data_IF_269748546328
#
_entry.id   IF_269748546328
#
_cell.length_a   1.000
_cell.length_b   1.000
_cell.length_c   1.000
_cell.angle_alpha   90.00
_cell.angle_beta   90.00
_cell.angle_gamma   90.00
#
_symmetry.space_group_name_H-M   'P 1'
#
loop_
_entity.id
_entity.type
_entity.pdbx_description
1 polymer ?
#
# COMPACT_ATOMS: atom_id res chain seq x y z
N UNK A 1 -82.76 -64.37 18.57
CA UNK A 1 -82.13 -64.23 19.61
C UNK A 1 -80.98 -64.89 20.38
N UNK A 2 -79.51 -64.20 19.97
CA UNK A 2 -79.51 -62.96 20.81
C UNK A 2 -77.99 -62.53 20.30
N UNK A 3 -77.92 -61.45 19.59
CA UNK A 3 -76.20 -60.62 19.75
C UNK A 3 -75.63 -60.63 20.57
N UNK A 4 -74.78 -60.41 21.18
CA UNK A 4 -73.24 -59.70 21.77
C UNK A 4 -71.73 -59.49 21.51
N UNK A 5 -71.46 -59.13 20.44
CA UNK A 5 -70.48 -58.25 20.71
C UNK A 5 -69.15 -59.27 21.07
N UNK A 6 -67.83 -58.95 20.43
CA UNK A 6 -66.63 -58.52 19.98
C UNK A 6 -66.52 -58.11 21.00
N UNK A 7 -65.40 -57.94 21.74
CA UNK A 7 -64.18 -57.32 21.88
C UNK A 7 -62.98 -57.45 22.36
N UNK A 8 -62.07 -57.31 21.50
CA UNK A 8 -60.66 -57.44 21.70
C UNK A 8 -60.31 -56.40 22.57
N UNK A 9 -59.48 -57.37 23.54
CA UNK A 9 -58.85 -56.66 24.98
C UNK A 9 -57.46 -55.98 24.05
N UNK A 10 -57.56 -55.00 23.47
CA UNK A 10 -56.47 -53.74 23.37
C UNK A 10 -56.19 -53.91 24.71
N UNK A 11 -54.61 -54.19 24.49
CA UNK A 11 -53.25 -53.88 25.43
C UNK A 11 -54.01 -52.86 26.09
N UNK A 12 -53.60 -52.51 27.58
CA UNK A 12 -53.70 -50.95 28.70
C UNK A 12 -52.72 -50.47 28.07
N UNK A 13 -52.60 -49.59 27.16
CA UNK A 13 -51.70 -48.05 27.40
C UNK A 13 -51.35 -47.75 28.32
N UNK A 14 -50.10 -48.21 28.89
CA UNK A 14 -49.54 -47.39 30.16
C UNK A 14 -49.46 -46.39 29.75
N UNK A 15 -50.48 -45.35 30.37
CA UNK A 15 -50.60 -43.70 29.98
C UNK A 15 -49.07 -43.20 31.07
N UNK A 16 -48.21 -42.79 30.73
CA UNK A 16 -47.51 -42.25 31.47
C UNK A 16 -48.47 -41.50 32.56
N UNK A 17 -47.64 -41.10 33.72
CA UNK A 17 -48.23 -40.12 34.75
C UNK A 17 -47.93 -39.05 34.70
N UNK A 18 -49.76 -37.89 35.45
CA UNK A 18 -49.65 -36.65 34.90
C UNK A 18 -48.11 -35.86 35.52
N UNK A 19 -47.83 -35.07 34.39
CA UNK A 19 -46.22 -34.70 34.14
C UNK A 19 -45.32 -35.43 33.43
N UNK A 20 -45.19 -36.71 32.99
CA UNK A 20 -44.34 -37.59 32.03
C UNK A 20 -44.66 -37.32 30.30
N UNK A 21 -43.93 -36.98 29.82
CA UNK A 21 -44.40 -37.21 28.35
C UNK A 21 -44.08 -38.82 27.86
N UNK A 22 -44.62 -39.07 26.78
CA UNK A 22 -44.33 -40.43 26.23
C UNK A 22 -43.80 -40.90 24.97
N UNK A 23 -42.79 -41.15 24.97
CA UNK A 23 -41.98 -41.57 23.62
C UNK A 23 -42.92 -42.65 23.03
N UNK A 24 -42.80 -42.62 21.43
CA UNK A 24 -43.41 -43.34 20.42
C UNK A 24 -43.00 -45.23 21.08
N UNK A 25 -41.74 -45.46 21.31
CA UNK A 25 -41.34 -46.46 22.20
C UNK A 25 -42.04 -46.93 23.48
N UNK A 26 -42.93 -45.89 23.49
CA UNK A 26 -44.30 -46.48 25.17
C UNK A 26 -42.76 -45.98 26.25
N UNK A 27 -41.70 -45.30 26.03
CA UNK A 27 -40.65 -44.55 27.61
C UNK A 27 -41.68 -43.27 27.96
N UNK A 28 -41.48 -43.39 29.06
CA UNK A 28 -42.19 -42.23 29.83
C UNK A 28 -40.82 -41.16 30.36
N UNK A 29 -40.81 -40.24 29.66
CA UNK A 29 -39.64 -39.19 30.14
C UNK A 29 -40.39 -38.13 30.92
N UNK A 30 -39.42 -37.55 32.21
CA UNK A 30 -39.95 -35.73 32.63
C UNK A 30 -40.96 -35.42 31.89
N UNK A 31 -42.06 -34.70 31.44
CA UNK A 31 -42.35 -33.34 31.06
C UNK A 31 -41.56 -32.19 31.04
N UNK A 32 -40.42 -32.59 32.01
CA UNK A 32 -39.24 -31.30 31.71
C UNK A 32 -38.19 -31.38 30.57
N UNK A 33 -38.13 -32.79 30.00
CA UNK A 33 -37.31 -33.29 29.48
C UNK A 33 -38.23 -33.24 28.05
N UNK A 34 -39.34 -32.43 27.63
CA UNK A 34 -39.71 -32.56 26.20
C UNK A 34 -39.61 -31.07 26.05
N UNK A 35 -39.07 -30.89 25.13
CA UNK A 35 -38.30 -30.05 23.73
C UNK A 35 -37.61 -29.42 24.72
N UNK A 36 -36.20 -30.27 25.33
CA UNK A 36 -35.18 -29.49 26.15
C UNK A 36 -33.80 -29.77 25.41
N UNK A 37 -33.88 -29.63 24.43
CA UNK A 37 -32.67 -29.49 22.90
C UNK A 37 -31.74 -31.23 23.26
N UNK A 38 -32.48 -32.38 23.90
CA UNK A 38 -31.51 -33.43 24.39
C UNK A 38 -32.96 -34.92 23.35
N UNK A 39 -32.23 -35.48 22.73
CA UNK A 39 -33.02 -36.55 22.28
C UNK A 39 -32.86 -37.87 23.50
N UNK A 40 -33.66 -37.40 24.56
CA UNK A 40 -34.43 -38.33 25.56
C UNK A 40 -35.32 -39.42 25.38
N UNK A 41 -36.07 -39.15 24.14
CA UNK A 41 -37.03 -40.24 23.49
C UNK A 41 -35.59 -40.74 22.61
N UNK A 42 -36.17 -42.64 22.52
CA UNK A 42 -34.95 -43.53 21.57
C UNK A 42 -34.88 -42.82 20.21
N UNK A 43 -36.16 -41.88 19.35
CA UNK A 43 -36.28 -41.49 18.27
C UNK A 43 -35.88 -40.20 18.18
N UNK A 44 -35.38 -39.23 19.45
CA UNK A 44 -35.61 -38.05 19.44
C UNK A 44 -37.50 -36.92 19.28
N UNK A 45 -38.40 -37.80 19.68
CA UNK A 45 -39.40 -37.35 19.25
C UNK A 45 -40.21 -36.56 20.29
N UNK A 46 -39.22 -36.39 21.34
CA UNK A 46 -39.56 -35.40 22.44
C UNK A 46 -39.16 -34.09 21.67
N UNK A 47 -38.24 -34.18 20.92
CA UNK A 47 -37.58 -32.74 20.32
C UNK A 47 -38.11 -32.47 19.25
N UNK A 48 -39.57 -33.65 18.75
CA UNK A 48 -40.05 -33.72 17.36
C UNK A 48 -41.03 -31.93 17.35
N UNK A 49 -40.90 -31.35 15.90
CA UNK A 49 -41.32 -30.26 15.64
C UNK A 49 -43.10 -30.16 16.00
N UNK A 50 -43.65 -31.29 15.16
CA UNK A 50 -45.11 -32.27 15.90
C UNK A 50 -45.59 -32.19 17.02
N UNK A 51 -44.48 -32.30 18.26
CA UNK A 51 -44.74 -32.52 19.69
C UNK A 51 -44.38 -31.10 20.65
N UNK A 52 -43.52 -29.66 20.12
CA UNK A 52 -43.43 -29.09 19.95
C UNK A 52 -44.28 -27.77 19.64
N UNK A 53 -45.50 -28.05 19.20
CA UNK A 53 -46.47 -27.14 18.38
C UNK A 53 -46.81 -25.81 19.43
N UNK A 54 -45.83 -25.13 19.43
CA UNK A 54 -45.97 -23.62 20.40
C UNK A 54 -44.53 -23.66 21.57
N UNK A 55 -43.54 -23.13 20.28
CA UNK A 55 -42.29 -22.52 21.34
C UNK A 55 -42.61 -22.05 22.41
N UNK A 56 -41.92 -22.16 23.49
CA UNK A 56 -42.42 -21.97 24.59
C UNK A 56 -42.56 -20.09 24.23
N UNK A 57 -43.82 -19.91 24.27
CA UNK A 57 -44.28 -17.98 24.06
C UNK A 57 -43.93 -17.34 25.31
N UNK A 58 -42.49 -16.93 25.36
CA UNK A 58 -41.85 -16.44 26.15
C UNK A 58 -43.16 -15.34 26.48
N UNK A 59 -42.35 -14.32 28.01
CA UNK A 59 -43.44 -13.58 27.78
C UNK A 59 -43.62 -12.25 27.02
N UNK A 60 -44.53 -11.37 27.47
CA UNK A 60 -44.80 -10.30 26.06
C UNK A 60 -43.30 -8.98 26.40
N UNK A 61 -42.15 -9.63 27.01
CA UNK A 61 -41.10 -8.44 27.32
C UNK A 61 -40.35 -9.37 26.90
N UNK A 62 -39.98 -10.74 26.22
CA UNK A 62 -39.04 -11.48 25.87
C UNK A 62 -39.21 -12.22 24.52
N UNK A 63 -38.13 -12.28 24.02
CA UNK A 63 -37.50 -13.00 22.53
C UNK A 63 -37.55 -14.46 22.53
N UNK A 64 -38.10 -15.12 22.00
CA UNK A 64 -37.74 -16.18 21.46
C UNK A 64 -36.60 -16.89 20.56
N UNK A 65 -35.79 -17.66 21.30
CA UNK A 65 -34.69 -18.10 20.28
C UNK A 65 -34.93 -19.07 19.21
N UNK A 66 -33.94 -19.15 18.00
CA UNK A 66 -34.52 -19.59 16.62
C UNK A 66 -34.15 -21.41 17.18
N UNK A 67 -33.74 -21.33 17.99
CA UNK A 67 -33.43 -23.30 18.48
C UNK A 67 -33.54 -23.26 19.90
N UNK A 68 -34.11 -24.41 20.41
CA UNK A 68 -34.53 -24.46 21.95
C UNK A 68 -35.73 -23.47 22.34
N UNK A 69 -35.90 -23.92 23.42
CA UNK A 69 -37.28 -23.21 24.06
C UNK A 69 -36.48 -22.09 24.87
N UNK A 70 -35.49 -21.40 24.86
CA UNK A 70 -34.59 -20.46 24.96
C UNK A 70 -35.34 -18.62 25.37
N UNK A 71 -35.46 -18.24 26.23
CA UNK A 71 -36.34 -16.78 26.05
C UNK A 71 -35.09 -15.79 26.67
N UNK A 72 -34.99 -14.71 25.92
CA UNK A 72 -34.05 -14.28 26.36
C UNK A 72 -35.00 -12.60 26.86
N UNK A 73 -34.37 -11.35 27.47
CA UNK A 73 -35.18 -9.85 27.59
C UNK A 73 -34.84 -9.59 26.31
N UNK A 74 -36.14 -8.51 25.90
CA UNK A 74 -36.50 -7.68 24.67
C UNK A 74 -34.93 -6.79 24.61
N UNK A 75 -34.42 -6.52 25.53
CA UNK A 75 -32.96 -5.40 25.72
C UNK A 75 -31.69 -6.26 24.64
N UNK A 76 -32.22 -7.44 24.87
CA UNK A 76 -30.77 -8.68 24.69
C UNK A 76 -31.10 -9.01 23.28
N UNK A 77 -31.73 -8.36 22.44
CA UNK A 77 -32.07 -8.45 20.88
C UNK A 77 -31.07 -7.09 20.61
N UNK A 78 -30.28 -7.71 19.42
CA UNK A 78 -29.11 -6.74 18.49
C UNK A 78 -28.79 -5.92 19.44
N UNK A 79 -28.24 -7.02 20.83
CA UNK A 79 -27.38 -5.71 21.46
C UNK A 79 -25.82 -6.09 21.65
N UNK A 80 -25.43 -7.57 20.47
CA UNK A 80 -24.32 -7.81 19.93
C UNK A 80 -23.39 -9.03 20.54
N UNK A 81 -24.24 -9.41 21.45
CA UNK A 81 -24.43 -10.73 22.60
C UNK A 81 -24.70 -11.81 22.32
N UNK A 82 -24.11 -12.84 21.63
CA UNK A 82 -25.13 -14.10 21.32
C UNK A 82 -25.42 -14.99 22.46
N UNK A 83 -26.82 -14.25 22.84
CA UNK A 83 -27.70 -14.80 24.38
C UNK A 83 -28.34 -15.79 23.89
N UNK A 84 -28.74 -16.09 22.60
CA UNK A 84 -29.38 -17.20 22.16
C UNK A 84 -28.59 -18.68 22.12
N UNK A 85 -27.14 -18.19 22.18
CA UNK A 85 -26.26 -19.32 22.13
C UNK A 85 -26.44 -20.19 20.31
N UNK A 86 -27.53 -19.88 19.51
CA UNK A 86 -27.14 -19.86 18.08
C UNK A 86 -27.76 -18.43 17.31
N UNK A 87 -27.53 -17.70 17.55
CA UNK A 87 -27.65 -15.91 17.13
C UNK A 87 -28.63 -15.06 16.79
N UNK A 88 -29.44 -16.03 17.12
CA UNK A 88 -31.01 -15.86 16.65
C UNK A 88 -31.74 -14.57 16.99
N UNK A 89 -31.18 -13.89 17.99
CA UNK A 89 -31.21 -12.80 18.59
C UNK A 89 -30.62 -11.72 17.76
N UNK A 90 -29.91 -11.90 17.19
CA UNK A 90 -28.64 -11.00 16.51
C UNK A 90 -28.73 -11.40 15.12
N UNK A 91 -29.60 -11.82 14.68
CA UNK A 91 -29.72 -11.84 12.87
C UNK A 91 -30.70 -11.14 12.28
N UNK A 92 -31.86 -10.23 12.82
CA UNK A 92 -32.48 -9.58 12.15
C UNK A 92 -32.55 -7.93 12.46
N UNK A 93 -31.47 -7.83 12.85
CA UNK A 93 -31.24 -5.81 13.75
C UNK A 93 -31.40 -4.59 12.70
N UNK A 94 -32.66 -4.83 11.89
CA UNK A 94 -33.15 -3.76 11.35
C UNK A 94 -31.97 -3.64 10.19
N UNK A 95 -31.73 -4.21 8.97
CA UNK A 95 -30.56 -4.53 7.94
C UNK A 95 -28.80 -4.77 8.31
N UNK A 96 -28.99 -5.09 9.67
CA UNK A 96 -27.96 -5.42 10.11
C UNK A 96 -27.69 -6.60 10.69
N UNK A 97 -26.94 -7.83 10.58
CA UNK A 97 -26.67 -9.62 10.78
C UNK A 97 -25.33 -9.38 11.78
N UNK A 98 -26.15 -9.46 13.03
CA UNK A 98 -24.75 -9.06 13.73
C UNK A 98 -23.76 -10.33 14.06
N UNK A 99 -22.65 -10.49 14.28
CA UNK A 99 -21.81 -12.01 14.87
C UNK A 99 -21.23 -11.96 15.96
N UNK A 100 -20.79 -12.71 16.41
CA UNK A 100 -20.00 -13.06 17.60
C UNK A 100 -18.97 -11.90 17.71
N UNK A 101 -18.41 -11.10 17.04
CA UNK A 101 -18.19 -9.88 17.01
C UNK A 101 -18.16 -9.18 15.67
N UNK A 102 -19.14 -8.48 15.01
CA UNK A 102 -19.17 -7.95 13.60
C UNK A 102 -20.28 -7.98 13.25
N UNK A 103 -20.34 -7.64 12.09
CA UNK A 103 -21.41 -7.97 11.34
C UNK A 103 -21.93 -7.74 9.83
N UNK A 104 -22.46 -7.98 9.53
CA UNK A 104 -22.99 -7.63 7.42
C UNK A 104 -24.38 -6.54 7.67
N UNK A 105 -23.79 -5.34 7.29
CA UNK A 105 -24.61 -4.05 7.34
C UNK A 105 -24.85 -3.82 6.22
N UNK A 106 -26.65 -3.61 5.67
CA UNK A 106 -27.08 -3.73 4.40
C UNK A 106 -27.73 -2.11 3.91
N UNK A 107 -27.56 -1.29 5.29
CA UNK A 107 -28.30 -0.18 5.20
C UNK A 107 -27.44 1.18 4.78
N UNK A 108 -28.19 2.02 3.70
CA UNK A 108 -27.18 3.58 3.48
C UNK A 108 -26.35 4.40 4.35
N UNK A 109 -26.58 3.68 5.26
CA UNK A 109 -25.96 5.03 6.54
C UNK A 109 -25.84 4.01 7.81
N UNK A 110 -24.87 4.43 9.09
CA UNK A 110 -24.75 3.36 10.06
C UNK A 110 -23.50 3.65 10.76
N UNK A 111 -23.33 2.53 11.84
CA UNK A 111 -22.40 2.94 12.87
C UNK A 111 -21.14 1.35 12.88
N UNK A 112 -20.01 1.53 12.31
CA UNK A 112 -19.37 -0.01 13.27
C UNK A 112 -18.99 0.67 14.48
N UNK A 113 -18.32 0.16 15.28
CA UNK A 113 -18.32 0.51 16.89
C UNK A 113 -17.81 -0.95 17.54
N UNK A 114 -16.61 -0.61 18.21
CA UNK A 114 -16.51 -1.63 19.21
C UNK A 114 -15.58 -1.50 20.60
N UNK A 115 -16.34 -0.85 21.58
CA UNK A 115 -15.65 -0.06 22.95
C UNK A 115 -15.13 -1.28 23.32
N UNK A 116 -14.19 -0.65 24.31
CA UNK A 116 -13.58 -1.57 25.36
C UNK A 116 -13.03 -2.98 25.31
N UNK A 117 -12.75 -2.99 24.09
CA UNK A 117 -12.10 -4.39 23.55
C UNK A 117 -11.63 -5.40 24.19
N UNK A 118 -11.32 -6.62 24.11
CA UNK A 118 -10.29 -7.76 24.84
C UNK A 118 -9.91 -8.18 23.83
N UNK A 119 -8.88 -8.64 24.53
CA UNK A 119 -8.03 -9.71 24.07
C UNK A 119 -8.41 -10.87 23.09
N UNK A 120 -7.87 -10.97 22.10
CA UNK A 120 -7.52 -12.52 21.15
C UNK A 120 -9.20 -12.21 20.09
N UNK A 121 -9.55 -10.87 19.79
CA UNK A 121 -10.58 -10.64 19.10
C UNK A 121 -10.44 -10.95 17.58
N UNK A 122 -11.30 -11.09 16.73
CA UNK A 122 -11.35 -11.13 15.58
C UNK A 122 -12.21 -10.83 14.99
N UNK A 123 -12.96 -9.34 15.26
CA UNK A 123 -14.25 -8.79 14.64
C UNK A 123 -14.24 -8.46 13.00
N UNK A 124 -14.74 -8.52 12.10
CA UNK A 124 -15.16 -8.38 11.18
C UNK A 124 -17.05 -7.60 10.67
N UNK A 125 -16.72 -6.28 10.01
CA UNK A 125 -17.68 -6.09 9.92
C UNK A 125 -17.54 -5.54 8.17
N UNK A 126 -18.85 -6.57 7.44
CA UNK A 126 -18.90 -6.08 6.20
C UNK A 126 -20.10 -5.01 5.48
N UNK A 127 -20.09 -3.87 4.86
CA UNK A 127 -20.70 -3.31 4.77
C UNK A 127 -20.77 -3.14 3.31
N UNK A 128 -22.34 -3.16 2.75
CA UNK A 128 -22.62 -2.99 1.49
C UNK A 128 -24.00 -2.18 1.25
N UNK A 129 -23.87 -1.20 1.07
CA UNK A 129 -24.84 0.28 0.24
C UNK A 129 -25.96 0.05 -0.89
N UNK A 130 -26.27 0.61 -0.94
CA UNK A 130 -27.06 0.58 -2.12
C UNK A 130 -25.86 0.87 -3.69
N UNK A 131 -26.63 -0.20 -4.60
CA UNK A 131 -25.45 -0.80 -5.70
C UNK A 131 -25.88 0.93 -6.49
N UNK A 132 -24.19 1.13 -7.33
CA UNK A 132 -23.87 2.13 -7.73
C UNK A 132 -23.65 3.67 -7.14
N UNK A 133 -23.95 3.35 -5.49
CA UNK A 133 -23.12 4.25 -4.70
C UNK A 133 -21.91 3.49 -4.31
N UNK A 134 -20.81 4.22 -3.11
CA UNK A 134 -20.09 4.31 -2.37
C UNK A 134 -20.16 4.60 -1.41
N UNK A 135 -18.98 3.59 -0.55
CA UNK A 135 -19.35 3.61 0.54
C UNK A 135 -18.12 4.72 1.10
N UNK A 136 -18.41 5.73 2.23
CA UNK A 136 -17.57 6.50 2.76
C UNK A 136 -17.85 6.33 4.24
N UNK A 137 -17.12 6.18 5.15
CA UNK A 137 -16.30 6.09 6.38
C UNK A 137 -15.74 7.07 7.03
N UNK A 138 -15.78 7.26 7.96
CA UNK A 138 -15.06 8.43 8.92
C UNK A 138 -15.11 8.23 10.28
N UNK A 139 -13.97 8.15 11.10
CA UNK A 139 -13.80 7.94 12.71
C UNK A 139 -14.43 8.91 13.45
N UNK A 140 -14.75 8.51 14.19
CA UNK A 140 -15.41 9.72 15.34
C UNK A 140 -14.54 9.37 16.70
N UNK A 141 -13.88 8.11 16.89
CA UNK A 141 -12.80 7.29 17.56
C UNK A 141 -11.89 6.77 17.44
N UNK A 142 -10.66 6.60 17.56
CA UNK A 142 -9.76 5.57 17.35
C UNK A 142 -8.57 5.49 18.33
N UNK A 143 -8.77 4.94 19.20
CA UNK A 143 -7.90 3.72 20.54
C UNK A 143 -7.41 2.82 20.52
N UNK A 144 -6.42 2.53 20.06
CA UNK A 144 -6.37 0.99 19.60
C UNK A 144 -4.45 0.35 20.30
N UNK A 145 -3.69 -0.19 20.98
CA UNK A 145 -2.72 -0.63 21.25
C UNK A 145 -1.51 0.04 20.22
N UNK A 146 -0.77 1.20 21.06
CA UNK A 146 -0.07 1.68 20.11
C UNK A 146 1.55 0.91 19.46
N UNK A 147 1.77 0.40 18.72
CA UNK A 147 2.76 -0.10 17.84
C UNK A 147 3.39 0.27 16.76
N UNK A 148 4.68 0.54 16.79
CA UNK A 148 5.10 1.02 15.21
C UNK A 148 4.80 0.20 14.31
N UNK A 149 4.95 -0.88 14.36
CA UNK A 149 4.33 -1.92 13.09
C UNK A 149 2.75 -2.06 12.90
N UNK A 150 1.94 -1.90 14.18
CA UNK A 150 0.46 -2.54 14.51
C UNK A 150 0.20 -4.18 14.39
N UNK A 151 1.33 -4.53 14.80
CA UNK A 151 1.36 -6.12 14.84
C UNK A 151 0.34 -6.72 15.87
N UNK A 152 0.38 -6.16 17.09
CA UNK A 152 -0.57 -6.39 18.42
C UNK A 152 -1.77 -6.25 18.09
N UNK A 153 -2.43 -4.86 18.22
CA UNK A 153 -3.67 -5.04 17.97
C UNK A 153 -3.86 -3.51 16.39
N UNK A 154 -4.67 -3.78 16.14
CA UNK A 154 -4.96 -2.96 14.62
C UNK A 154 -6.24 -3.03 14.43
N UNK A 155 -7.00 -2.06 13.01
CA UNK A 155 -7.85 -1.91 12.38
C UNK A 155 -7.51 -2.02 11.05
N UNK A 156 -8.03 -2.73 10.14
CA UNK A 156 -8.03 -2.92 8.42
C UNK A 156 -9.20 -2.44 8.02
N UNK A 157 -9.02 -1.42 7.05
CA UNK A 157 -10.00 -1.58 5.95
C UNK A 157 -10.47 -2.01 4.38
N UNK A 158 -10.62 -2.96 3.88
CA UNK A 158 -10.09 -3.43 2.81
C UNK A 158 -11.86 -2.88 1.61
N UNK A 159 -11.31 -2.83 0.26
CA UNK A 159 -11.77 -2.22 -0.22
C UNK A 159 -12.83 -3.39 -1.65
N UNK A 160 -13.54 -3.86 -0.57
CA UNK A 160 -14.58 -5.06 -0.78
C UNK A 160 -15.27 -5.88 -0.07
N UNK A 161 -15.91 -7.15 -0.10
CA UNK A 161 -16.97 -7.39 0.20
C UNK A 161 -15.93 -8.61 1.27
N UNK A 162 -14.59 -8.76 1.35
CA UNK A 162 -14.26 -9.58 2.34
C UNK A 162 -12.32 -9.03 2.67
N UNK A 163 -11.70 -9.69 3.46
CA UNK A 163 -10.46 -9.35 3.88
C UNK A 163 -9.24 -9.57 2.85
N UNK A 164 -9.94 -10.32 1.50
CA UNK A 164 -9.55 -10.57 0.54
C UNK A 164 -8.90 -9.79 -0.35
N UNK A 165 -9.92 -8.60 -0.46
CA UNK A 165 -9.76 -7.24 -1.10
C UNK A 165 -8.87 -6.24 -0.78
N UNK A 166 -8.46 -5.70 -1.83
CA UNK A 166 -7.34 -4.13 -1.36
C UNK A 166 -7.43 -3.78 -0.28
N UNK A 167 -6.40 -3.55 0.43
CA UNK A 167 -6.09 -3.26 1.81
C UNK A 167 -6.41 -1.99 1.67
N UNK A 168 -7.38 -0.47 2.52
CA UNK A 168 -7.22 0.90 2.03
C UNK A 168 -6.37 1.22 3.49
N UNK A 169 -6.40 0.99 3.95
CA UNK A 169 -6.15 1.38 5.58
C UNK A 169 -5.59 -0.16 6.57
N UNK A 170 -4.46 -0.10 7.25
CA UNK A 170 -3.89 -0.76 8.72
C UNK A 170 -3.91 0.58 9.36
N UNK A 171 -4.21 0.37 11.02
CA UNK A 171 -3.48 1.30 11.79
C UNK A 171 -3.85 1.02 13.54
N UNK A 172 -3.03 1.45 13.93
CA UNK A 172 -3.30 1.52 15.61
C UNK A 172 -2.77 3.00 16.50
N UNK A 173 -2.74 2.43 17.68
CA UNK A 173 -2.41 4.02 18.41
C UNK A 173 -3.95 4.92 18.65
N UNK A 174 -3.78 6.06 18.98
CA UNK A 174 -4.82 6.84 19.56
C UNK A 174 -5.18 8.44 17.94
N UNK A 175 -4.58 8.01 17.14
CA UNK A 175 -4.95 8.60 16.03
C UNK A 175 -5.78 8.66 15.67
N UNK A 176 -6.94 9.90 15.10
CA UNK A 176 -8.04 9.32 14.19
C UNK A 176 -7.76 9.35 12.98
N UNK A 177 -8.10 8.81 12.65
CA UNK A 177 -7.40 8.36 10.88
C UNK A 177 -8.79 9.30 9.76
N UNK A 178 -8.13 9.77 8.88
CA UNK A 178 -8.39 10.44 7.59
C UNK A 178 -9.88 9.45 7.15
N UNK A 179 -10.70 10.18 6.58
CA UNK A 179 -12.08 9.03 6.14
C UNK A 179 -11.38 8.88 4.65
N UNK A 180 -12.38 7.32 5.04
CA UNK A 180 -12.17 6.45 3.49
C UNK A 180 -13.38 6.36 3.01
N UNK A 181 -13.00 5.96 1.46
CA UNK A 181 -14.07 5.74 0.62
C UNK A 181 -13.71 4.55 -0.16
N UNK A 182 -14.69 3.80 -0.24
CA UNK A 182 -14.30 2.17 -1.09
C UNK A 182 -14.39 2.88 -2.83
N UNK A 183 -13.83 2.07 -3.50
CA UNK A 183 -14.18 1.83 -5.14
C UNK A 183 -15.36 1.42 -5.47
N UNK A 184 -16.17 0.79 -4.53
CA UNK A 184 -17.41 0.18 -5.10
C UNK A 184 -18.55 0.46 -3.71
N UNK A 185 -19.69 -0.54 -4.09
CA UNK A 185 -20.50 0.24 -2.72
C UNK A 185 -20.51 -1.03 -1.68
N UNK A 186 -19.28 -1.63 -1.27
CA UNK A 186 -18.83 -2.91 -0.72
C UNK A 186 -17.56 -2.19 -0.17
N UNK A 187 -17.30 -2.13 1.66
CA UNK A 187 -16.15 -2.07 2.28
C UNK A 187 -16.34 -2.87 3.30
N UNK A 188 -15.15 -3.71 3.59
CA UNK A 188 -15.00 -4.46 4.92
C UNK A 188 -14.02 -3.86 6.06
N UNK A 189 -14.27 -3.58 7.32
CA UNK A 189 -13.91 -3.59 8.27
C UNK A 189 -13.31 -4.40 9.14
N UNK A 190 -12.21 -4.76 9.58
CA UNK A 190 -11.74 -6.14 10.59
C UNK A 190 -10.51 -5.55 11.90
N UNK A 191 -11.04 -5.63 12.65
CA UNK A 191 -10.35 -5.60 14.36
C UNK A 191 -9.89 -6.55 14.41
N UNK A 192 -8.40 -6.71 14.78
CA UNK A 192 -7.75 -7.81 15.45
C UNK A 192 -6.91 -7.52 16.69
N UNK A 193 -7.04 -8.20 17.68
CA UNK A 193 -6.57 -7.99 19.24
C UNK A 193 -5.33 -9.04 19.48
N UNK A 194 -4.25 -8.72 20.19
CA UNK A 194 -3.68 -9.82 20.58
C UNK A 194 -4.12 -10.52 22.33
N UNK A 195 -2.99 -11.24 22.62
CA UNK A 195 -3.32 -12.00 24.13
C UNK A 195 -3.53 -10.47 25.46
N UNK A 196 -2.85 -9.55 25.26
CA UNK A 196 -2.42 -8.60 26.24
C UNK A 196 -2.69 -7.18 25.80
N UNK A 197 -2.95 -6.24 26.60
CA UNK A 197 -3.12 -4.82 26.29
C UNK A 197 -4.23 -4.66 25.44
N UNK A 198 -5.15 -3.09 26.47
CA UNK A 198 -6.50 -3.09 25.60
C UNK A 198 -6.92 -1.47 25.62
N UNK A 199 -6.86 -1.04 24.81
CA UNK A 199 -7.45 0.29 24.74
C UNK A 199 -9.35 0.84 24.66
N UNK A 200 -9.57 2.05 24.50
CA UNK A 200 -11.03 2.26 24.37
C UNK A 200 -11.87 2.01 23.15
N UNK A 201 -10.84 1.47 21.96
CA UNK A 201 -11.29 0.71 20.99
C UNK A 201 -11.74 2.33 20.06
N UNK A 202 -12.50 1.37 19.04
CA UNK A 202 -13.19 2.73 17.23
C UNK A 202 -14.14 2.71 17.74
N UNK A 203 -14.94 3.83 17.13
CA UNK A 203 -16.45 3.98 16.37
C UNK A 203 -15.99 5.05 15.24
N UNK A 204 -16.53 4.25 13.96
CA UNK A 204 -17.27 5.06 12.89
C UNK A 204 -18.02 5.29 11.83
N UNK A 205 -18.41 5.93 11.63
CA UNK A 205 -19.77 6.03 10.71
C UNK A 205 -19.97 6.16 9.01
N UNK A 206 -20.74 5.20 8.90
CA UNK A 206 -20.50 5.25 7.10
C UNK A 206 -22.04 5.73 6.68
N UNK A 207 -21.81 5.73 5.39
CA UNK A 207 -22.57 6.28 4.88
C UNK A 207 -22.38 6.42 3.44
N UNK A 208 -23.70 6.00 2.36
CA UNK A 208 -23.73 5.71 0.96
C UNK A 208 -23.20 6.88 0.05
N UNK A 209 -22.36 7.36 -0.67
CA UNK A 209 -22.46 8.44 -1.50
C UNK A 209 -22.78 8.43 -3.00
N UNK A 210 -23.23 9.29 -3.68
CA UNK A 210 -23.46 9.60 -5.21
C UNK A 210 -22.17 9.32 -6.04
N UNK A 211 -21.21 10.21 -5.37
CA UNK A 211 -19.85 10.36 -6.07
C UNK A 211 -19.11 9.94 -5.14
N UNK A 212 -17.88 8.96 -5.89
CA UNK A 212 -16.36 8.77 -4.97
C UNK A 212 -15.77 10.16 -5.05
N UNK A 213 -15.71 10.78 -3.62
CA UNK A 213 -15.19 11.80 -3.61
C UNK A 213 -13.74 11.96 -4.26
N UNK A 214 -12.96 12.59 -4.72
CA UNK A 214 -11.63 12.39 -5.11
C UNK A 214 -11.07 12.28 -3.71
N UNK A 215 -10.75 10.91 -3.05
CA UNK A 215 -10.41 10.33 -1.82
C UNK A 215 -8.51 10.30 -2.06
N UNK A 216 -8.43 10.91 -1.22
CA UNK A 216 -7.09 10.87 -0.67
C UNK A 216 -6.67 9.52 0.04
N UNK A 217 -6.65 8.36 -0.88
CA UNK A 217 -5.89 7.08 -0.81
C UNK A 217 -4.95 7.77 0.55
N UNK A 218 -4.80 6.72 1.24
CA UNK A 218 -4.48 7.83 2.60
C UNK A 218 -3.30 7.84 2.66
N UNK A 219 -2.75 8.85 1.69
CA UNK A 219 -1.60 9.65 1.65
C UNK A 219 -1.87 10.80 0.46
N UNK A 220 -2.27 12.26 0.43
CA UNK A 220 -1.82 13.20 -0.04
C UNK A 220 -3.29 13.39 -1.39
N UNK A 221 -3.73 12.46 -1.79
CA UNK A 221 -4.62 12.65 -3.11
C UNK A 221 -3.75 12.83 -4.38
N UNK A 222 -4.59 12.30 -5.74
CA UNK A 222 -5.70 11.60 -5.97
C UNK A 222 -5.39 10.42 -6.97
N UNK A 223 -6.24 9.31 -6.86
CA UNK A 223 -5.76 7.92 -7.40
C UNK A 223 -5.71 8.06 -9.01
N UNK A 224 -6.69 9.39 -9.59
CA UNK A 224 -6.40 9.56 -10.99
C UNK A 224 -6.52 10.81 -11.28
N UNK A 225 -5.53 11.46 -12.26
CA UNK A 225 -4.96 12.53 -12.79
C UNK A 225 -5.17 12.58 -13.72
N UNK A 226 -6.19 13.11 -14.97
CA UNK A 226 -6.37 13.76 -16.49
C UNK A 226 -6.19 15.29 -16.53
N UNK A 227 -5.85 15.28 -17.96
CA UNK A 227 -5.46 16.51 -18.20
C UNK A 227 -4.14 16.83 -18.87
N UNK A 228 -3.83 17.72 -19.61
CA UNK A 228 -2.59 18.56 -19.85
C UNK A 228 -1.30 18.62 -18.78
N UNK A 229 -1.75 18.74 -17.86
CA UNK A 229 -0.76 19.24 -16.76
C UNK A 229 -1.43 19.30 -15.44
N UNK A 230 -0.89 18.79 -14.24
CA UNK A 230 -1.57 18.58 -13.09
C UNK A 230 -0.20 18.78 -11.85
N UNK A 231 -0.54 18.45 -10.36
CA UNK A 231 -0.38 18.90 -9.35
C UNK A 231 -0.30 17.83 -8.26
N UNK A 232 0.84 16.91 -7.66
CA UNK A 232 0.72 16.48 -6.67
C UNK A 232 1.58 16.04 -5.72
N UNK A 233 1.29 15.90 -4.46
CA UNK A 233 1.93 15.86 -2.76
C UNK A 233 2.03 14.29 -2.48
N UNK A 234 3.20 14.30 -1.14
CA UNK A 234 2.75 12.89 -0.84
C UNK A 234 2.27 13.76 0.47
N UNK A 235 1.92 12.56 1.52
CA UNK A 235 0.83 12.88 2.62
C UNK A 235 1.65 14.13 3.37
N UNK A 236 0.50 14.89 3.90
CA UNK A 236 1.16 16.13 4.91
C UNK A 236 2.15 16.99 4.83
N UNK A 237 2.45 17.07 3.32
CA UNK A 237 3.36 17.72 2.81
C UNK A 237 3.08 19.55 3.09
N UNK A 238 3.82 20.43 3.43
CA UNK A 238 5.83 19.95 3.87
C UNK A 238 5.39 19.51 5.12
N UNK A 239 4.67 18.70 6.24
CA UNK A 239 5.27 17.71 6.84
C UNK A 239 5.40 16.83 6.60
N UNK A 240 5.80 16.05 8.06
CA UNK A 240 6.30 14.31 7.30
C UNK A 240 4.68 13.55 7.07
N UNK A 241 5.48 12.40 5.86
CA UNK A 241 4.26 11.46 5.90
C UNK A 241 3.73 10.63 6.48
N UNK A 242 2.64 9.76 6.73
CA UNK A 242 2.99 8.99 7.60
C UNK A 242 3.54 7.28 6.87
N UNK A 243 4.11 6.88 8.75
CA UNK A 243 4.57 5.44 8.21
C UNK A 243 3.34 4.32 7.44
N UNK A 244 3.66 3.43 6.76
CA UNK A 244 2.70 2.42 6.01
C UNK A 244 2.12 2.62 4.58
N UNK A 245 2.80 3.50 4.47
CA UNK A 245 2.13 4.60 3.38
C UNK A 245 2.05 3.61 2.17
N UNK A 246 0.54 3.59 1.57
CA UNK A 246 1.17 3.01 0.25
C UNK A 246 0.14 3.91 -0.83
N UNK A 247 1.10 4.76 -1.50
CA UNK A 247 -0.04 5.57 -2.46
C UNK A 247 0.36 5.56 -3.78
N UNK A 248 -0.61 5.88 -4.63
CA UNK A 248 -0.69 5.71 -6.22
C UNK A 248 -1.54 6.64 -6.97
N UNK A 249 -1.06 7.22 -8.17
CA UNK A 249 -1.12 8.19 -8.86
C UNK A 249 -1.76 7.81 -10.31
N UNK A 250 -2.48 7.55 -10.79
CA UNK A 250 -2.34 6.75 -12.30
C UNK A 250 -2.87 8.24 -13.32
N UNK A 251 -1.93 8.50 -13.47
CA UNK A 251 -1.65 10.10 -14.58
C UNK A 251 -2.33 9.70 -15.89
N UNK A 252 -2.85 10.31 -16.66
CA UNK A 252 -3.81 10.08 -17.92
C UNK A 252 -3.73 11.80 -18.71
N UNK A 253 -2.97 11.60 -19.92
CA UNK A 253 -2.74 12.77 -20.90
C UNK A 253 -3.57 12.23 -22.39
N UNK A 254 -3.51 13.55 -23.08
CA UNK A 254 -4.19 13.07 -24.42
C UNK A 254 -3.56 12.36 -24.93
N UNK A 255 -4.55 11.20 -26.06
CA UNK A 255 -3.83 10.25 -26.91
C UNK A 255 -3.09 11.01 -27.84
N UNK A 256 -1.59 10.20 -28.04
CA UNK A 256 -0.62 10.52 -28.67
C UNK A 256 0.61 11.47 -28.52
N UNK A 257 0.47 11.93 -26.59
CA UNK A 257 1.01 12.47 -25.89
C UNK A 257 1.89 11.36 -24.81
N UNK A 258 3.23 12.12 -24.34
CA UNK A 258 3.60 11.71 -23.48
C UNK A 258 3.48 12.48 -21.99
N UNK A 259 4.12 11.81 -20.71
CA UNK A 259 4.11 13.01 -19.31
C UNK A 259 5.51 12.86 -18.85
N UNK A 260 5.59 14.41 -18.81
CA UNK A 260 6.86 14.79 -18.47
C UNK A 260 6.55 14.66 -16.50
N UNK A 261 7.40 14.30 -16.01
CA UNK A 261 7.16 14.51 -14.62
C UNK A 261 8.70 15.42 -13.82
N UNK A 262 8.30 15.93 -13.09
CA UNK A 262 9.10 16.92 -12.43
C UNK A 262 8.68 17.11 -10.42
N UNK A 263 9.69 17.11 -10.27
CA UNK A 263 9.78 17.48 -8.63
C UNK A 263 10.14 18.55 -8.10
N UNK A 264 9.24 18.81 -7.63
CA UNK A 264 9.95 20.52 -7.04
C UNK A 264 10.80 20.24 -5.61
N UNK A 265 10.08 19.39 -4.67
CA UNK A 265 10.84 19.08 -3.32
C UNK A 265 10.66 17.06 -3.34
N UNK A 266 11.30 16.69 -2.70
CA UNK A 266 11.67 15.64 -2.48
C UNK A 266 12.18 15.00 -1.28
N UNK A 267 12.28 14.46 -0.11
CA UNK A 267 12.58 14.09 0.50
C UNK A 267 12.07 12.75 1.60
N UNK A 268 12.59 11.66 0.84
CA UNK A 268 12.03 10.14 1.65
C UNK A 268 12.99 9.56 2.79
N UNK A 269 12.71 8.61 3.00
CA UNK A 269 13.92 7.64 3.97
C UNK A 269 15.29 7.02 3.18
N UNK A 270 16.17 7.44 3.69
CA UNK A 270 17.35 6.96 2.53
C UNK A 270 17.84 5.82 3.41
N UNK A 271 18.06 4.59 2.45
CA UNK A 271 18.82 3.76 2.41
C UNK A 271 19.48 3.24 1.53
N UNK A 272 20.54 4.29 0.48
CA UNK A 272 20.71 3.98 -0.52
C UNK A 272 22.09 2.96 -0.45
N UNK A 273 22.30 2.46 -0.83
CA UNK A 273 22.05 1.88 -2.49
C UNK A 273 20.68 1.43 -2.71
N UNK A 274 19.71 0.75 -2.04
CA UNK A 274 18.79 -0.05 -2.10
C UNK A 274 17.37 0.77 -1.79
N UNK A 275 17.11 1.48 -1.85
CA UNK A 275 16.10 1.80 -1.28
C UNK A 275 15.42 1.14 -0.76
N UNK A 276 15.26 0.45 0.14
CA UNK A 276 14.72 -1.38 0.42
C UNK A 276 13.49 -0.44 1.81
N UNK A 277 13.32 0.47 2.73
CA UNK A 277 12.87 1.30 3.44
C UNK A 277 11.26 2.37 2.35
N UNK A 278 11.31 3.32 2.23
CA UNK A 278 10.84 4.35 1.22
C UNK A 278 11.06 4.50 0.46
N UNK A 279 10.05 4.48 -0.71
CA UNK A 279 10.40 4.45 -2.26
C UNK A 279 9.53 5.24 -2.78
N UNK A 280 9.59 5.43 -3.53
CA UNK A 280 9.03 6.27 -5.09
C UNK A 280 8.73 5.50 -6.00
N UNK A 281 8.39 4.96 -7.01
CA UNK A 281 8.21 4.52 -8.61
C UNK A 281 7.85 4.94 -9.50
N UNK A 282 7.80 4.90 -10.82
CA UNK A 282 6.84 5.38 -12.20
C UNK A 282 6.80 4.27 -12.81
N UNK A 283 5.65 3.90 -12.93
CA UNK A 283 5.28 2.68 -13.72
C UNK A 283 4.58 3.31 -15.03
N UNK A 284 5.02 2.13 -16.18
CA UNK A 284 4.35 2.26 -17.20
C UNK A 284 4.32 0.91 -18.08
N UNK A 285 3.10 0.90 -18.42
CA UNK A 285 2.63 -0.45 -19.06
C UNK A 285 2.80 -1.91 -17.89
N UNK A 286 3.15 -1.99 -16.38
CA UNK A 286 3.92 -2.57 -15.57
C UNK A 286 4.84 -2.97 -15.37
N UNK A 287 5.98 -1.68 -15.83
CA UNK A 287 7.43 -2.04 -15.81
C UNK A 287 7.83 -0.16 -15.29
N UNK A 288 9.23 -0.63 -14.16
CA UNK A 288 9.35 0.19 -13.49
C UNK A 288 10.09 1.07 -14.91
N UNK A 289 9.64 2.74 -14.84
CA UNK A 289 10.44 3.58 -15.38
C UNK A 289 11.81 3.91 -14.64
N UNK A 290 11.61 4.21 -13.52
CA UNK A 290 12.17 5.01 -12.65
C UNK A 290 12.07 4.66 -11.31
N UNK A 291 12.80 4.53 -9.84
CA UNK A 291 12.11 4.73 -9.03
C UNK A 291 13.52 5.46 -8.26
N UNK A 292 13.11 6.18 -7.11
CA UNK A 292 14.03 7.10 -5.93
C UNK A 292 13.59 7.25 -4.86
N UNK A 293 14.63 7.14 -3.70
CA UNK A 293 14.69 7.36 -2.38
C UNK A 293 15.25 8.34 -1.85
N UNK A 294 15.03 8.84 -0.70
CA UNK A 294 16.32 9.83 -0.39
C UNK A 294 15.53 11.48 -0.40
N UNK A 295 16.60 12.15 -0.86
CA UNK A 295 16.57 13.70 -1.09
C UNK A 295 16.19 14.20 -2.48
N UNK A 296 16.39 12.80 -3.62
CA UNK A 296 16.05 13.32 -4.96
C UNK A 296 15.21 12.93 -5.71
N UNK A 297 14.17 13.19 -6.49
CA UNK A 297 12.90 12.82 -7.01
C UNK A 297 13.65 12.28 -8.43
N UNK A 298 12.96 11.02 -9.08
CA UNK A 298 13.39 10.88 -10.29
C UNK A 298 12.79 11.92 -11.42
N UNK A 299 13.91 12.25 -12.62
CA UNK A 299 13.26 13.14 -13.31
C UNK A 299 12.96 11.87 -15.23
N UNK A 300 11.68 11.84 -14.76
CA UNK A 300 10.96 11.09 -16.48
C UNK A 300 10.03 11.59 -17.28
N UNK A 301 10.46 11.36 -18.24
CA UNK A 301 9.54 11.12 -19.35
C UNK A 301 9.15 10.09 -20.07
N UNK A 302 7.70 9.93 -19.88
CA UNK A 302 6.93 8.65 -20.34
C UNK A 302 7.04 8.24 -21.95
N UNK A 303 7.08 7.07 -22.23
CA UNK A 303 6.63 6.67 -23.82
C UNK A 303 4.99 6.60 -24.14
N UNK A 304 4.26 6.29 -23.20
CA UNK A 304 2.40 6.39 -23.18
C UNK A 304 2.19 7.83 -22.57
N UNK A 305 0.82 8.18 -23.68
CA UNK A 305 0.05 8.97 -22.49
C UNK A 305 -0.56 8.33 -21.02
N UNK A 306 0.11 7.37 -20.39
CA UNK A 306 -0.58 6.69 -19.25
C UNK A 306 0.55 6.07 -18.48
N UNK A 307 0.72 7.07 -17.00
CA UNK A 307 1.58 6.07 -16.14
C UNK A 307 0.86 6.24 -14.80
N UNK A 308 2.03 5.01 -13.92
CA UNK A 308 1.37 5.54 -12.50
C UNK A 308 2.61 5.36 -11.85
N UNK A 309 2.13 6.09 -10.70
CA UNK A 309 2.94 6.85 -9.52
C UNK A 309 2.86 6.12 -8.19
N UNK A 310 3.93 5.59 -7.92
CA UNK A 310 3.57 4.57 -6.49
C UNK A 310 4.55 5.22 -5.27
N UNK A 311 4.04 5.42 -4.44
CA UNK A 311 5.08 5.75 -2.99
C UNK A 311 4.32 5.00 -2.06
N UNK A 312 5.51 3.87 -1.08
CA UNK A 312 5.46 3.21 -0.35
C UNK A 312 6.45 3.72 0.34
N UNK A 313 5.80 3.94 1.83
CA UNK A 313 6.90 4.21 3.33
C UNK A 313 6.47 2.65 4.35
N UNK A 314 7.72 2.70 4.99
CA UNK A 314 7.31 1.53 5.60
C UNK A 314 7.13 1.91 7.25
N UNK A 315 7.08 1.06 7.82
CA UNK A 315 6.51 1.23 9.40
C UNK A 315 7.92 2.42 10.30
N UNK A 316 8.42 2.89 10.19
CA UNK A 316 9.34 3.67 10.63
C UNK A 316 9.94 4.98 9.98
N UNK A 317 10.30 5.82 10.30
CA UNK A 317 11.14 6.71 10.14
C UNK A 317 10.63 7.70 8.68
N UNK A 318 9.58 8.88 9.59
CA UNK A 318 9.34 9.60 8.48
C UNK A 318 9.96 11.12 8.14
N UNK A 319 9.79 11.72 6.85
CA UNK A 319 10.25 12.22 6.08
C UNK A 319 9.19 13.46 5.25
N UNK A 320 9.55 15.07 5.17
CA UNK A 320 8.76 16.00 4.35
C UNK A 320 7.69 15.43 3.43
N UNK A 321 8.32 14.21 2.81
CA UNK A 321 7.63 13.84 1.34
C UNK A 321 8.00 14.51 -0.04
N UNK A 322 7.14 14.67 -0.63
CA UNK A 322 7.48 15.20 -2.17
C UNK A 322 6.51 15.95 -2.46
N UNK A 323 6.64 17.08 -3.67
CA UNK A 323 5.96 17.78 -4.41
C UNK A 323 6.23 17.84 -5.48
N UNK A 324 5.59 17.15 -6.54
CA UNK A 324 5.61 16.86 -8.03
C UNK A 324 4.18 17.85 -8.96
N UNK A 325 5.08 18.17 -9.83
CA UNK A 325 4.51 18.39 -11.30
C UNK A 325 4.17 17.45 -12.72
N UNK A 326 3.19 17.25 -13.39
CA UNK A 326 3.09 17.01 -14.76
C UNK A 326 2.64 17.42 -15.83
N UNK A 327 3.13 17.42 -16.78
CA UNK A 327 3.20 18.00 -18.15
C UNK A 327 2.66 17.34 -19.13
N UNK A 328 2.22 17.56 -20.44
CA UNK A 328 1.94 16.40 -21.36
C UNK A 328 3.37 17.45 -22.42
N UNK A 329 3.55 16.39 -23.17
CA UNK A 329 5.00 16.77 -24.21
C UNK A 329 4.38 15.76 -25.38
N UNK A 330 4.98 15.77 -26.32
CA UNK A 330 4.99 15.36 -27.36
C UNK A 330 5.54 13.78 -27.47
N UNK A 331 5.07 13.17 -27.74
CA UNK A 331 5.52 11.81 -28.12
C UNK A 331 7.18 11.65 -28.41
N UNK A 332 8.20 11.10 -27.54
CA UNK A 332 9.29 11.23 -28.36
C UNK A 332 10.26 12.10 -27.85
N UNK A 333 9.79 13.01 -27.34
CA UNK A 333 10.29 14.31 -26.34
C UNK A 333 11.44 13.82 -25.49
N UNK A 334 12.60 14.15 -25.21
CA UNK A 334 13.77 14.03 -24.44
C UNK A 334 13.59 15.34 -23.68
N UNK A 335 14.31 14.79 -22.67
CA UNK A 335 14.46 15.91 -21.88
C UNK A 335 15.60 17.19 -22.02
N UNK A 336 15.11 18.26 -22.22
CA UNK A 336 16.07 19.00 -22.91
C UNK A 336 17.50 18.85 -22.01
N UNK A 337 18.66 18.60 -23.29
CA UNK A 337 19.96 18.59 -22.55
C UNK A 337 20.20 20.48 -21.54
N UNK A 338 20.78 19.28 -20.50
CA UNK A 338 21.11 20.81 -19.43
C UNK A 338 22.35 21.55 -20.16
N UNK A 339 22.09 21.96 -21.54
CA UNK A 339 23.56 22.33 -22.19
C UNK A 339 23.75 23.23 -20.83
N UNK A 340 24.78 23.22 -20.54
CA UNK A 340 25.78 23.83 -19.66
C UNK A 340 25.13 24.53 -17.96
N UNK A 341 25.39 23.03 -16.98
CA UNK A 341 25.47 23.45 -15.98
C UNK A 341 26.77 22.85 -15.39
N UNK A 342 27.92 23.57 -15.61
CA UNK A 342 29.17 23.54 -14.75
C UNK A 342 28.50 23.42 -13.11
N UNK A 343 28.22 22.04 -12.78
CA UNK A 343 27.64 22.15 -11.25
C UNK A 343 28.65 21.66 -10.91
N UNK A 344 29.26 22.05 -9.64
CA UNK A 344 30.21 21.96 -8.69
C UNK A 344 29.56 21.06 -7.70
N UNK A 345 30.17 19.66 -7.58
CA UNK A 345 29.87 19.29 -6.73
C UNK A 345 30.49 19.93 -5.63
N UNK A 346 29.72 20.21 -4.38
CA UNK A 346 30.85 20.41 -2.88
C UNK A 346 29.79 19.83 -2.12
N UNK A 347 31.01 19.10 -0.76
CA UNK A 347 30.37 18.69 0.43
C UNK A 347 30.00 19.42 1.43
N UNK A 348 29.04 19.63 2.44
CA UNK A 348 28.96 20.73 3.32
C UNK A 348 30.37 20.54 4.22
N UNK A 349 30.89 22.19 4.36
CA UNK A 349 32.08 22.08 5.09
C UNK A 349 31.77 21.81 6.33
N UNK A 350 32.49 21.25 6.80
CA UNK A 350 32.70 21.53 8.87
C UNK A 350 31.56 21.36 9.79
N UNK A 351 30.82 20.40 9.95
CA UNK A 351 29.41 20.71 10.44
C UNK A 351 29.09 19.37 11.18
N UNK A 352 29.31 18.38 11.11
CA UNK A 352 29.45 17.37 12.62
C UNK A 352 27.68 16.13 11.99
N UNK A 353 28.17 14.92 12.05
CA UNK A 353 26.29 14.25 12.48
C UNK A 353 26.86 13.13 11.64
N UNK A 354 27.29 12.04 12.42
CA UNK A 354 27.44 10.51 11.81
C UNK A 354 27.92 9.49 11.11
N UNK A 355 27.97 8.63 10.50
CA UNK A 355 27.79 7.79 9.37
C UNK A 355 26.55 8.00 8.25
N UNK A 356 27.21 9.47 7.43
CA UNK A 356 26.23 10.23 6.83
C UNK A 356 26.65 10.06 5.14
N UNK A 357 25.88 8.89 4.94
CA UNK A 357 26.25 9.33 2.90
C UNK A 357 26.19 10.24 2.87
N UNK A 358 27.00 11.14 1.94
CA UNK A 358 27.13 12.18 1.45
C UNK A 358 26.38 12.17 0.03
N UNK A 359 24.94 12.86 -0.09
CA UNK A 359 24.04 12.28 -0.72
C UNK A 359 24.62 11.79 -2.16
N UNK A 360 24.07 10.94 -3.25
CA UNK A 360 24.13 10.47 -4.30
C UNK A 360 24.20 11.53 -5.21
N UNK A 361 24.90 12.08 -6.28
CA UNK A 361 24.48 13.25 -7.23
C UNK A 361 24.12 12.20 -8.45
N UNK A 362 23.20 12.17 -8.95
CA UNK A 362 23.03 11.49 -10.58
C UNK A 362 23.45 12.58 -11.39
N UNK A 363 24.35 12.20 -11.93
CA UNK A 363 24.44 13.40 -13.46
C UNK A 363 24.36 13.00 -14.36
N UNK A 364 23.73 13.73 -15.57
CA UNK A 364 22.62 13.64 -16.49
C UNK A 364 23.99 13.91 -17.48
N UNK A 365 23.83 12.55 -18.81
CA UNK A 365 24.85 12.88 -19.59
C UNK A 365 24.43 12.60 -20.76
N UNK A 366 24.49 13.38 -21.90
CA UNK A 366 23.49 13.17 -22.64
C UNK A 366 24.38 12.14 -23.69
N UNK A 367 24.58 11.21 -23.59
CA UNK A 367 25.29 9.80 -24.20
C UNK A 367 26.78 9.91 -24.27
N UNK A 368 27.45 9.11 -23.60
CA UNK A 368 28.83 9.27 -23.81
C UNK A 368 29.77 9.52 -22.55
N UNK A 369 31.17 9.49 -22.44
CA UNK A 369 31.96 9.00 -21.30
C UNK A 369 31.72 10.29 -20.46
N UNK A 370 31.62 9.95 -19.11
CA UNK A 370 31.73 11.07 -18.17
C UNK A 370 33.53 11.37 -18.22
N UNK A 371 33.73 12.78 -18.28
CA UNK A 371 34.97 12.83 -17.52
C UNK A 371 35.50 14.24 -16.68
N UNK A 372 36.03 13.72 -15.52
CA UNK A 372 35.77 14.96 -14.96
C UNK A 372 36.93 15.59 -15.02
N UNK A 373 37.26 16.49 -15.40
CA UNK A 373 38.17 17.47 -15.75
C UNK A 373 39.25 17.56 -14.23
N UNK A 374 39.74 16.93 -13.65
CA UNK A 374 40.34 16.82 -12.02
C UNK A 374 39.90 17.56 -11.38
N UNK A 375 39.35 16.80 -10.09
CA UNK A 375 38.95 17.47 -8.99
C UNK A 375 39.70 18.80 -8.45
N UNK A 376 39.11 19.94 -8.72
CA UNK A 376 39.82 20.94 -8.20
C UNK A 376 40.66 21.03 -6.81
N UNK A 377 39.69 20.13 -5.83
CA UNK A 377 40.13 19.79 -4.41
C UNK A 377 39.32 18.33 -4.89
N UNK A 378 40.38 17.32 -3.68
CA UNK A 378 40.06 16.27 -3.09
C UNK A 378 40.57 16.00 -2.00
N UNK A 379 40.26 15.89 -0.86
CA UNK A 379 41.16 15.76 0.75
C UNK A 379 39.61 14.55 1.41
N UNK A 380 39.97 13.25 0.85
CA UNK A 380 38.97 12.54 1.62
C UNK A 380 39.67 11.15 2.26
N UNK A 381 39.15 10.78 3.31
CA UNK A 381 40.47 9.85 4.55
C UNK A 381 40.79 9.13 3.99
N UNK A 382 41.94 8.40 4.00
CA UNK A 382 42.58 7.17 3.70
C UNK A 382 43.12 6.46 4.53
N UNK A 383 42.53 5.19 4.16
CA UNK A 383 42.47 4.23 3.14
C UNK A 383 40.48 4.58 3.15
N UNK A 384 40.14 3.87 1.80
CA UNK A 384 38.87 3.99 1.38
C UNK A 384 37.94 3.46 1.91
N UNK A 385 38.14 2.59 3.11
CA UNK A 385 37.66 1.59 4.02
C UNK A 385 36.63 2.73 5.02
N UNK A 386 37.57 3.85 5.70
CA UNK A 386 36.68 5.13 6.10
C UNK A 386 36.08 6.09 5.39
N UNK A 387 36.57 6.99 4.37
CA UNK A 387 35.38 7.76 3.00
C UNK A 387 35.90 7.08 1.87
N UNK A 388 35.19 7.11 1.24
CA UNK A 388 34.76 6.80 -0.06
C UNK A 388 34.19 7.53 -0.94
N UNK A 389 34.49 7.94 -2.38
CA UNK A 389 33.83 8.32 -3.46
C UNK A 389 33.94 7.14 -4.16
N UNK A 390 32.72 6.57 -4.80
CA UNK A 390 32.07 5.65 -5.46
C UNK A 390 31.15 6.63 -6.88
N UNK A 391 32.04 5.93 -7.68
CA UNK A 391 31.15 6.25 -9.49
C UNK A 391 30.67 5.00 -9.94
N UNK A 392 29.57 4.71 -10.26
CA UNK A 392 28.87 3.50 -11.10
C UNK A 392 28.42 4.20 -12.46
N UNK A 393 28.49 3.34 -13.53
CA UNK A 393 28.59 3.52 -14.69
C UNK A 393 27.20 2.98 -15.54
N UNK A 394 26.38 4.02 -14.76
CA UNK A 394 24.80 3.75 -14.84
C UNK A 394 24.05 4.87 -13.54
N UNK A 395 22.51 4.47 -14.10
CA UNK A 395 21.49 5.14 -13.29
C UNK A 395 21.46 5.39 -12.15
N UNK A 396 22.20 4.01 -11.25
CA UNK A 396 22.24 3.85 -9.50
C UNK A 396 23.01 2.86 -9.49
N UNK A 397 23.27 2.51 -8.45
CA UNK A 397 24.00 2.12 -7.69
C UNK A 397 24.06 0.46 -7.68
N UNK A 398 23.21 -0.08 -8.43
CA UNK A 398 23.23 -1.50 -9.24
C UNK A 398 24.03 -1.97 -10.42
N UNK A 399 24.41 -0.16 -11.02
CA UNK A 399 25.55 0.02 -12.08
C UNK A 399 27.01 -0.26 -11.50
N UNK A 400 27.64 -1.03 -12.94
CA UNK A 400 29.27 -1.37 -12.64
C UNK A 400 29.61 -0.34 -11.83
N UNK A 401 30.72 -0.27 -10.72
CA UNK A 401 31.97 0.93 -10.05
C UNK A 401 32.43 1.03 -11.16
N UNK A 402 32.69 1.90 -11.75
CA UNK A 402 33.61 2.91 -12.54
C UNK A 402 34.91 3.32 -11.80
N UNK A 403 34.68 3.63 -10.44
CA UNK A 403 35.74 4.00 -9.22
C UNK A 403 35.35 4.48 -8.11
N UNK A 404 36.24 4.01 -7.09
CA UNK A 404 36.21 4.03 -5.68
C UNK A 404 37.32 5.09 -5.46
N UNK A 405 37.35 5.86 -5.37
CA UNK A 405 38.31 6.95 -4.89
C UNK A 405 38.46 7.49 -3.29
N UNK A 406 39.36 7.60 -2.70
CA UNK A 406 39.73 8.20 -1.44
C UNK A 406 40.86 8.98 -1.35
N UNK A 407 41.63 9.59 -0.23
CA UNK A 407 43.06 10.65 0.27
C UNK A 407 43.13 11.45 -0.86
N UNK A 408 44.16 12.04 -0.80
CA UNK A 408 44.43 13.75 -1.03
C UNK A 408 44.51 14.06 -2.61
N UNK A 409 44.57 12.37 -3.58
CA UNK A 409 44.58 12.40 -4.79
C UNK A 409 43.07 12.02 -5.57
N UNK A 410 41.92 12.80 -6.13
CA UNK A 410 40.98 12.45 -7.14
C UNK A 410 41.90 12.25 -8.76
N UNK A 411 40.89 11.58 -9.30
CA UNK A 411 41.82 11.04 -10.44
C UNK A 411 40.45 11.49 -11.81
N UNK A 412 40.66 11.40 -12.49
CA UNK A 412 39.63 11.57 -13.63
C UNK A 412 38.98 10.14 -13.80
N UNK A 413 37.65 10.10 -14.17
CA UNK A 413 36.92 8.87 -13.89
C UNK A 413 35.99 8.76 -15.20
N UNK A 414 36.28 7.77 -15.95
CA UNK A 414 35.22 7.70 -17.41
C UNK A 414 33.91 6.64 -17.19
N UNK A 415 32.92 6.84 -17.37
CA UNK A 415 31.49 6.00 -17.60
C UNK A 415 31.55 5.21 -19.22
N UNK A 416 30.64 4.67 -19.51
CA UNK A 416 30.17 4.18 -20.89
C UNK A 416 28.93 4.66 -20.98
N UNK A 417 27.59 4.59 -20.02
CA UNK A 417 26.48 5.29 -20.62
C UNK A 417 26.36 6.77 -20.32
N UNK A 418 24.81 7.08 -20.68
CA UNK A 418 24.45 8.54 -20.51
C UNK A 418 23.90 9.02 -19.34
N UNK A 419 24.85 7.90 -17.93
CA UNK A 419 24.49 7.96 -16.95
C UNK A 419 25.37 7.62 -15.76
N UNK A 420 25.48 8.66 -14.65
CA UNK A 420 26.81 8.81 -13.85
C UNK A 420 25.73 8.77 -12.12
N UNK A 421 26.43 7.45 -11.68
CA UNK A 421 25.80 7.64 -9.95
C UNK A 421 26.81 7.76 -9.24
N UNK A 422 26.96 8.69 -8.79
CA UNK A 422 28.26 8.82 -7.95
C UNK A 422 27.54 8.69 -6.10
N UNK A 423 28.19 8.04 -4.97
CA UNK A 423 27.69 7.84 -3.87
C UNK A 423 28.84 7.90 -3.03
N UNK A 424 28.84 8.73 -2.14
CA UNK A 424 30.33 9.65 -1.24
C UNK A 424 29.53 8.70 0.16
N UNK A 425 30.51 7.89 0.86
CA UNK A 425 30.61 7.29 1.96
C UNK A 425 31.32 7.94 3.06
N UNK A 426 31.29 8.53 3.88
CA UNK A 426 32.03 8.60 5.53
C UNK A 426 31.43 8.05 6.51
N UNK A 427 32.68 7.74 7.44
CA UNK A 427 32.31 7.57 8.67
C UNK A 427 32.19 8.21 10.35
N UNK A 428 32.17 7.85 11.19
CA UNK A 428 32.08 9.19 12.17
C UNK A 428 33.61 9.67 12.85
N UNK A 429 34.37 9.41 11.93
CA UNK A 429 35.85 9.58 12.27
C UNK A 429 36.29 10.60 11.11
N UNK A 430 37.36 11.31 11.44
CA UNK A 430 38.31 12.64 10.77
C UNK A 430 37.78 13.26 9.39
N UNK A 431 36.84 14.36 9.31
CA UNK A 431 36.05 14.88 8.64
C UNK A 431 37.94 15.49 7.87
N UNK A 432 38.37 15.41 6.94
CA UNK A 432 38.95 16.21 5.88
C UNK A 432 38.13 17.18 4.80
N UNK A 433 39.31 17.90 4.35
CA UNK A 433 38.23 18.86 3.56
C UNK A 433 37.07 18.94 2.33
N UNK A 434 37.32 17.45 2.14
CA UNK A 434 36.12 16.67 1.17
C UNK A 434 36.42 16.90 -0.48
N UNK A 435 35.79 16.97 -1.35
CA UNK A 435 36.01 17.25 -2.74
C UNK A 435 34.98 18.12 -3.46
N UNK A 436 35.84 18.64 -4.69
CA UNK A 436 34.79 19.69 -5.31
C UNK A 436 35.73 19.21 -6.97
N UNK A 437 34.51 19.11 -8.06
CA UNK A 437 35.07 19.04 -9.02
C UNK A 437 33.79 19.45 -10.04
N UNK A 438 34.60 19.68 -11.39
CA UNK A 438 33.28 19.75 -12.32
C UNK A 438 33.20 18.46 -13.12
N UNK A 439 32.13 18.36 -13.86
CA UNK A 439 31.96 17.18 -15.14
C UNK A 439 31.65 17.31 -16.16
N UNK A 440 32.24 17.03 -16.96
CA UNK A 440 31.66 17.36 -18.83
C UNK A 440 30.91 16.09 -19.16
N UNK A 441 29.58 16.48 -19.85
CA UNK A 441 28.56 15.51 -20.79
C UNK A 441 29.06 15.71 -22.13
N UNK A 442 30.07 14.46 -22.66
CA UNK A 442 30.23 15.03 -23.98
C UNK A 442 29.72 13.91 -24.64
N UNK A 443 28.49 14.16 -25.73
CA UNK A 443 27.90 13.50 -26.60
C UNK A 443 29.17 12.63 -27.35
N UNK A 444 28.80 11.09 -27.77
CA UNK A 444 30.16 10.04 -27.87
C UNK A 444 30.05 10.98 -29.29
N UNK A 445 31.59 10.77 -29.55
CA UNK A 445 31.85 10.96 -31.26
C UNK A 445 31.18 10.52 -32.00
N UNK A 446 30.16 11.38 -32.75
CA UNK A 446 29.30 10.63 -33.55
C UNK A 446 29.79 9.66 -34.57
N UNK A 447 29.49 8.67 -34.35
CA UNK A 447 29.61 7.11 -34.60
C UNK A 447 28.84 7.38 -36.05
N UNK A 448 29.50 7.73 -37.02
CA UNK A 448 29.47 7.56 -38.57
C UNK A 448 28.63 6.35 -38.70
N UNK A 449 28.02 6.21 -39.96
CA UNK A 449 27.43 4.48 -40.28
C UNK A 449 28.76 3.99 -40.40
N UNK A 450 28.31 2.77 -40.46
CA UNK A 450 29.36 1.35 -40.31
C UNK A 450 30.03 1.36 -41.48
N UNK A 451 29.76 2.16 -42.65
CA UNK A 451 30.63 2.42 -43.94
C UNK A 451 31.37 3.85 -43.83
N UNK A 452 31.33 4.58 -42.74
CA UNK A 452 32.05 6.18 -43.28
C UNK A 452 32.79 6.01 -42.11
N UNK A 453 33.97 7.36 -42.31
CA UNK A 453 34.99 7.66 -41.58
C UNK A 453 34.60 8.61 -40.43
N UNK A 454 35.11 8.94 -39.49
CA UNK A 454 35.17 9.36 -38.47
C UNK A 454 36.02 10.72 -38.64
N UNK A 455 36.25 12.14 -39.14
CA UNK A 455 36.85 13.01 -39.28
C UNK A 455 37.36 13.84 -37.79
N UNK A 456 38.64 14.40 -37.32
CA UNK A 456 38.78 14.92 -36.06
C UNK A 456 37.95 15.91 -35.30
N UNK A 457 37.74 16.39 -36.81
CA UNK A 457 36.19 17.86 -36.29
C UNK A 457 34.85 17.17 -36.01
N UNK A 458 34.63 16.09 -35.86
CA UNK A 458 33.29 15.48 -36.40
C UNK A 458 32.95 14.68 -37.05
N UNK A 459 33.02 15.52 -38.69
CA UNK A 459 32.21 14.99 -39.64
C UNK A 459 32.42 13.96 -39.84
N UNK A 460 31.37 13.16 -41.04
CA UNK A 460 31.62 11.64 -41.46
C UNK A 460 31.60 11.74 -43.06
N UNK A 461 32.79 11.66 -43.76
CA UNK A 461 32.80 11.06 -44.77
C UNK A 461 32.92 9.39 -45.11
N UNK A 462 32.68 9.27 -46.51
CA UNK A 462 32.54 7.46 -46.94
C UNK A 462 33.77 7.02 -47.06
N UNK A 463 33.85 5.88 -46.12
CA UNK A 463 35.09 5.16 -45.92
C UNK A 463 36.36 5.00 -47.52
N UNK A 464 35.19 5.27 -48.42
CA UNK A 464 36.05 5.12 -50.13
C UNK A 464 36.79 6.47 -50.23
N UNK A 465 36.74 7.51 -48.92
CA UNK A 465 37.69 9.02 -49.02
C UNK A 465 38.40 9.18 -47.93
N UNK A 466 38.84 7.60 -47.41
CA UNK A 466 40.02 7.76 -46.36
C UNK A 466 41.21 7.24 -47.30
N UNK A 467 42.10 7.70 -47.16
CA UNK A 467 43.42 7.43 -47.45
C UNK A 467 43.69 8.02 -49.39
N UNK A 468 42.25 8.92 -49.90
CA UNK A 468 43.17 8.78 -51.48
C UNK A 468 43.26 10.24 -51.70
N UNK A 469 44.12 10.62 -51.11
CA UNK A 469 45.28 12.19 -51.00
C UNK A 469 44.33 13.25 -51.34
N UNK A 470 43.66 13.10 -50.72
CA UNK A 470 42.70 14.50 -50.61
C UNK A 470 41.73 14.77 -49.19
N UNK A 471 42.07 16.09 -48.63
CA UNK A 471 41.54 16.27 -47.06
C UNK A 471 40.21 16.43 -47.52
N UNK A 472 39.40 15.51 -47.64
CA UNK A 472 37.78 15.21 -48.00
C UNK A 472 37.38 15.31 -46.72
N UNK A 473 37.71 15.32 -45.11
CA UNK A 473 38.00 16.00 -44.28
C UNK A 473 37.54 17.35 -43.64
N UNK A 474 38.42 18.45 -44.61
CA UNK A 474 38.53 19.42 -44.20
C UNK A 474 39.67 20.24 -42.80
N UNK A 475 39.99 19.04 -42.02
CA UNK A 475 41.09 18.77 -41.14
C UNK A 475 42.34 18.14 -41.48
N UNK A 476 42.43 17.44 -42.34
CA UNK A 476 43.19 16.65 -43.05
C UNK A 476 43.22 15.22 -42.27
N UNK A 477 42.30 14.74 -41.39
CA UNK A 477 42.04 13.83 -40.60
C UNK A 477 42.01 12.60 -41.34
N UNK A 478 41.37 12.24 -42.56
CA UNK A 478 41.14 11.17 -43.40
C UNK A 478 42.42 10.69 -44.16
N UNK A 479 43.78 11.70 -44.28
CA UNK A 479 44.76 11.43 -44.81
C UNK A 479 46.08 11.32 -43.73
N UNK A 480 45.91 11.39 -42.53
CA UNK A 480 47.25 11.29 -41.59
C UNK A 480 47.82 9.31 -41.08
N UNK A 481 46.34 9.07 -41.29
CA UNK A 481 47.22 7.78 -40.82
C UNK A 481 47.06 6.57 -42.01
N UNK A 482 47.66 7.10 -43.19
CA UNK A 482 47.56 6.34 -44.41
C UNK A 482 49.24 6.01 -44.54
#
# INVERSE_FOLDING_TARGET
>A
MLWLLLFFIAGASAQCSSGEFQCNDGQCIPGSWECDDWGDCSAGEDEATANCPGGASCAADEFTCGHGNTCIPNDWICDGDNDCGDMSDEQECGGVVLTDCGGIYTEDTGVVELLNYGNNQDCTWTITVTEGKFVHLEFTQFDIEEDSTCDYDYVTIYDGPDATALRLFTGCGAAIPGAITASSNTMTVRFVSDSSVTETGFSATYTAVDERPAQSSGCGGPGELKGPSGTFTSMNFPSNYDNNARCIWDITVSDGMAIQLTFESFDLEDDLPTCDFDILQIQENGQVLASSCGSVGPNVISNTNHITVVFTADSSVTRPGFSATYQEVAQGATLPPDLTTTTQATTPGTGGLGPSCANPEILPGDSGSFTSPGFETFDVESPCEYDSLTIHDGPDSSAPVAATLCGTYGREVSTTGSQAFMVFKTDSSVTEQGFSGTYTAEDPPPTCAPDQFTCWNGNCIGAIFECDGKDDCGDASDEFLC
#
